data_IF_138304376230
#
_entry.id   IF_138304376230
#
_cell.length_a   1.000
_cell.length_b   1.000
_cell.length_c   1.000
_cell.angle_alpha   90.00
_cell.angle_beta   90.00
_cell.angle_gamma   90.00
#
_symmetry.space_group_name_H-M   'P 1'
#
loop_
_entity.id
_entity.type
_entity.pdbx_description
1 polymer ?
#
# COMPACT_ATOMS: atom_id res chain seq x y z
N UNK A 1 -20.81 44.16 -20.20
CA UNK A 1 -19.95 42.41 -20.09
C UNK A 1 -18.68 43.01 -19.23
N UNK A 2 -18.96 42.95 -17.78
CA UNK A 2 -18.89 41.61 -17.21
C UNK A 2 -17.52 41.68 -16.53
N UNK A 3 -16.70 42.22 -15.44
CA UNK A 3 -15.71 41.60 -14.30
C UNK A 3 -14.22 41.21 -14.24
N UNK A 4 -13.66 42.16 -13.57
CA UNK A 4 -13.24 41.60 -12.58
C UNK A 4 -12.40 42.64 -11.34
N UNK A 5 -12.24 42.64 -9.83
CA UNK A 5 -12.30 43.62 -9.26
C UNK A 5 -10.99 42.99 -8.76
N UNK A 6 -9.70 43.97 -8.74
CA UNK A 6 -8.46 43.93 -8.23
C UNK A 6 -8.49 44.14 -6.27
N UNK A 7 -8.56 43.43 -5.38
CA UNK A 7 -9.03 43.62 -4.48
C UNK A 7 -7.10 42.67 -3.41
N UNK A 8 -6.41 44.00 -2.88
CA UNK A 8 -6.55 44.51 -1.42
C UNK A 8 -5.60 43.04 -0.77
N UNK A 9 -4.55 43.14 -0.02
CA UNK A 9 -3.66 43.94 1.08
C UNK A 9 -4.65 42.57 2.12
N UNK A 10 -3.09 42.08 2.64
CA UNK A 10 -3.40 41.70 4.04
C UNK A 10 -1.90 41.77 4.65
N UNK A 11 -2.62 42.77 5.64
CA UNK A 11 -1.16 43.40 6.80
C UNK A 11 -1.02 42.17 7.65
N UNK A 12 0.68 41.97 7.65
CA UNK A 12 0.51 41.14 9.15
C UNK A 12 1.40 41.89 9.82
N UNK A 13 0.75 42.54 11.05
CA UNK A 13 1.15 43.11 12.51
C UNK A 13 1.56 42.56 13.18
N UNK A 14 2.44 42.42 13.87
CA UNK A 14 3.47 42.53 15.28
C UNK A 14 2.47 42.98 16.12
N UNK A 15 2.12 41.85 17.03
CA UNK A 15 1.52 42.17 18.77
C UNK A 15 2.94 41.15 19.91
N UNK A 16 3.52 42.16 20.33
CA UNK A 16 4.19 42.45 21.46
C UNK A 16 3.70 42.61 22.83
N UNK A 17 3.27 41.93 24.05
CA UNK A 17 3.21 42.50 25.34
C UNK A 17 2.83 41.09 26.30
N UNK A 18 3.90 41.08 26.82
CA UNK A 18 3.83 41.70 28.45
C UNK A 18 2.80 41.81 29.13
N UNK A 19 2.75 40.55 30.25
CA UNK A 19 2.71 40.86 31.59
C UNK A 19 2.28 40.12 32.78
N UNK A 20 2.91 39.86 34.02
CA UNK A 20 2.57 39.11 35.30
C UNK A 20 1.47 38.94 35.49
N UNK A 21 1.18 37.49 36.30
CA UNK A 21 0.83 37.24 37.59
C UNK A 21 -0.57 37.22 38.13
N UNK A 22 -0.93 36.62 38.85
CA UNK A 22 -1.98 36.75 39.68
C UNK A 22 -1.93 35.50 40.64
N UNK A 23 -2.11 35.63 42.11
CA UNK A 23 -2.09 34.67 43.42
C UNK A 23 -3.47 34.14 43.30
N UNK A 24 -3.79 33.14 43.94
CA UNK A 24 -4.56 32.13 45.00
C UNK A 24 -6.15 32.88 45.08
N UNK A 25 -7.02 31.96 45.37
CA UNK A 25 -7.75 31.76 46.29
C UNK A 25 -9.10 31.32 45.94
N UNK A 26 -9.59 30.33 47.68
CA UNK A 26 -11.06 29.77 47.67
C UNK A 26 -11.29 28.24 47.34
N UNK A 27 -11.39 27.53 47.64
CA UNK A 27 -12.60 26.81 49.12
C UNK A 27 -14.00 26.75 48.14
N UNK A 28 -14.26 25.39 48.04
CA UNK A 28 -15.01 24.37 48.75
C UNK A 28 -16.69 24.58 48.06
N UNK A 29 -17.60 23.47 48.29
CA UNK A 29 -17.55 21.77 47.97
C UNK A 29 -18.68 21.74 47.78
N UNK A 30 -18.77 19.97 47.72
CA UNK A 30 -20.12 19.51 47.25
C UNK A 30 -20.93 19.42 46.35
N UNK A 31 -21.32 18.46 45.51
CA UNK A 31 -22.33 17.80 45.26
C UNK A 31 -22.35 16.39 44.96
N UNK A 32 -22.28 15.77 46.36
CA UNK A 32 -22.61 14.29 46.58
C UNK A 32 -23.65 13.54 45.23
N UNK A 33 -23.35 12.65 44.88
CA UNK A 33 -24.28 11.54 44.64
C UNK A 33 -23.98 10.46 44.93
N UNK A 34 -23.97 10.29 46.35
CA UNK A 34 -24.10 8.25 46.84
C UNK A 34 -24.36 7.77 46.19
N UNK A 35 -24.03 6.54 45.80
CA UNK A 35 -24.74 5.49 45.75
C UNK A 35 -23.43 3.97 45.92
N UNK A 36 -23.09 3.53 47.48
CA UNK A 36 -22.58 2.39 47.46
C UNK A 36 -23.29 1.10 47.44
N UNK A 37 -22.30 0.08 47.19
CA UNK A 37 -21.48 -0.36 47.52
C UNK A 37 -20.53 -1.02 46.32
N UNK A 38 -19.28 -0.99 47.29
CA UNK A 38 -17.86 -1.75 46.24
C UNK A 38 -18.57 -3.43 46.26
N UNK A 39 -18.66 -3.62 45.06
CA UNK A 39 -18.23 -5.15 44.34
C UNK A 39 -16.64 -5.05 43.90
N UNK A 40 -15.87 -5.55 45.08
CA UNK A 40 -14.74 -5.89 44.97
C UNK A 40 -14.35 -6.89 43.32
N UNK A 41 -13.24 -6.32 42.94
CA UNK A 41 -12.62 -7.64 42.30
C UNK A 41 -11.06 -7.07 42.58
N UNK A 42 -10.51 -8.56 43.78
CA UNK A 42 -9.33 -8.51 43.24
C UNK A 42 -8.79 -8.70 42.03
N UNK A 43 -7.24 -7.94 42.32
CA UNK A 43 -6.40 -8.74 41.49
C UNK A 43 -6.05 -9.78 40.83
N UNK A 44 -5.89 -10.15 39.31
CA UNK A 44 -4.77 -10.96 38.85
C UNK A 44 -4.26 -10.13 38.10
N UNK A 45 -2.80 -9.98 38.57
CA UNK A 45 -1.57 -9.65 38.06
C UNK A 45 -1.90 -10.61 36.31
N UNK A 46 -2.01 -10.13 35.31
CA UNK A 46 -1.72 -11.08 34.01
C UNK A 46 -1.53 -9.93 33.14
N UNK A 47 -0.05 -9.60 32.74
CA UNK A 47 0.49 -8.92 32.06
C UNK A 47 -0.47 -8.75 30.24
N UNK A 48 -0.91 -7.45 29.82
CA UNK A 48 -1.50 -8.08 28.15
C UNK A 48 -0.68 -8.62 27.79
N UNK A 49 -0.99 -9.82 27.61
CA UNK A 49 0.18 -10.82 26.41
C UNK A 49 0.46 -9.73 25.25
N UNK A 50 2.18 -9.64 24.95
CA UNK A 50 2.64 -8.69 23.77
C UNK A 50 1.65 -9.29 22.59
N UNK A 51 0.88 -8.02 21.72
CA UNK A 51 -0.13 -8.00 20.78
C UNK A 51 0.65 -9.17 19.61
N UNK A 52 0.38 -10.13 19.37
CA UNK A 52 0.82 -11.44 18.78
C UNK A 52 0.81 -10.34 17.46
N UNK A 53 1.82 -10.65 16.95
CA UNK A 53 1.28 -9.45 15.50
C UNK A 53 0.74 -10.60 14.78
N UNK A 54 -0.05 -10.85 14.85
CA UNK A 54 -1.04 -11.68 13.25
C UNK A 54 0.08 -11.74 12.55
N UNK A 55 0.53 -12.43 11.91
CA UNK A 55 1.87 -12.89 10.77
C UNK A 55 0.56 -12.75 9.81
N UNK A 56 0.63 -11.43 9.59
CA UNK A 56 0.03 -10.30 8.25
C UNK A 56 -0.39 -11.69 7.20
N UNK A 57 -1.52 -12.04 7.41
CA UNK A 57 -2.45 -13.05 6.87
C UNK A 57 -1.95 -13.80 5.47
N UNK A 58 -0.51 -13.62 4.95
CA UNK A 58 -0.32 -13.87 3.58
C UNK A 58 -1.54 -14.61 3.14
N UNK A 59 -2.51 -14.14 2.09
CA UNK A 59 -3.54 -14.53 1.84
C UNK A 59 -3.74 -16.05 1.56
N UNK A 60 -4.85 -16.90 2.49
CA UNK A 60 -4.41 -17.75 2.68
C UNK A 60 -4.69 -19.07 1.49
N UNK A 61 -4.81 -18.27 -0.01
CA UNK A 61 -5.26 -18.46 -1.35
C UNK A 61 -4.19 -19.07 -1.72
N UNK A 62 -2.79 -18.51 -1.72
CA UNK A 62 -1.56 -18.63 -2.39
C UNK A 62 -0.69 -20.30 -2.20
N UNK A 63 -1.32 -20.83 -0.82
CA UNK A 63 -0.80 -21.84 -0.40
C UNK A 63 -0.35 -23.28 -1.56
N UNK A 64 -0.96 -23.03 -2.72
CA UNK A 64 -0.45 -24.09 -4.19
C UNK A 64 0.70 -23.46 -4.95
N UNK A 65 0.58 -22.27 -4.73
CA UNK A 65 1.50 -21.47 -5.77
C UNK A 65 2.88 -21.61 -5.14
N UNK A 66 3.85 -22.40 -4.97
CA UNK A 66 4.78 -22.82 -4.34
C UNK A 66 5.83 -22.92 -5.16
N UNK A 67 5.26 -22.72 -7.00
CA UNK A 67 6.15 -22.90 -7.96
C UNK A 67 6.80 -21.62 -8.73
N UNK A 68 5.15 -20.32 -8.25
CA UNK A 68 5.31 -19.15 -8.72
C UNK A 68 6.83 -18.55 -8.31
N UNK A 69 7.78 -17.68 -9.24
CA UNK A 69 8.69 -17.37 -8.85
C UNK A 69 8.87 -15.78 -8.67
N UNK A 70 9.58 -15.97 -7.84
CA UNK A 70 9.80 -14.35 -6.98
C UNK A 70 10.14 -13.79 -8.29
N UNK A 71 9.34 -12.68 -8.89
CA UNK A 71 9.63 -11.87 -10.11
C UNK A 71 10.28 -10.46 -9.45
N UNK A 72 10.40 -10.03 -8.33
CA UNK A 72 11.10 -9.28 -7.94
C UNK A 72 10.40 -7.47 -8.26
N UNK A 73 8.93 -7.54 -8.32
CA UNK A 73 8.49 -6.30 -8.28
C UNK A 73 7.68 -5.47 -7.31
N UNK A 74 6.62 -4.94 -6.43
CA UNK A 74 5.96 -5.12 -6.02
C UNK A 74 4.97 -3.80 -7.04
N UNK A 75 4.23 -4.52 -7.25
CA UNK A 75 2.93 -3.54 -7.84
C UNK A 75 1.61 -3.20 -7.14
N UNK A 76 0.36 -2.45 -7.67
CA UNK A 76 -0.71 -2.53 -6.98
C UNK A 76 -1.58 -2.57 -8.64
N UNK A 77 -2.90 -3.23 -8.38
CA UNK A 77 -3.82 -3.79 -9.57
C UNK A 77 -4.94 -2.71 -9.07
N UNK A 78 -4.82 -2.65 -10.31
CA UNK A 78 -6.17 -1.51 -10.86
C UNK A 78 -6.44 -0.79 -12.05
N UNK A 79 -6.98 -0.47 -11.92
CA UNK A 79 -6.55 0.91 -13.63
C UNK A 79 -6.78 2.22 -12.90
N UNK A 80 -5.55 2.88 -14.18
CA UNK A 80 -5.12 4.24 -14.25
C UNK A 80 -5.05 4.49 -15.78
N UNK A 81 -5.71 5.36 -15.47
CA UNK A 81 -5.47 6.18 -17.61
C UNK A 81 -6.31 5.62 -18.39
N UNK A 82 -7.23 4.51 -17.50
CA UNK A 82 -8.01 3.56 -18.90
C UNK A 82 -7.12 2.07 -18.86
N UNK A 83 -6.54 2.05 -18.20
CA UNK A 83 -5.82 0.45 -18.46
C UNK A 83 -5.22 -0.19 -17.71
N UNK A 84 -6.35 -1.25 -17.22
CA UNK A 84 -6.33 -2.05 -16.21
C UNK A 84 -5.59 -2.68 -16.28
N UNK A 85 -4.76 -3.24 -14.93
CA UNK A 85 -3.67 -4.58 -14.76
C UNK A 85 -2.99 -4.03 -13.29
N UNK A 86 -1.33 -4.81 -13.33
CA UNK A 86 -0.82 -4.68 -12.10
C UNK A 86 0.50 -3.51 -12.49
N UNK A 87 -0.07 -2.16 -11.82
CA UNK A 87 0.90 -1.07 -11.67
C UNK A 87 2.23 -1.66 -11.23
N UNK A 88 3.32 -1.14 -11.64
CA UNK A 88 4.77 -1.52 -10.97
C UNK A 88 5.10 -0.36 -10.59
N UNK A 89 5.11 -0.71 -8.51
CA UNK A 89 5.53 0.62 -8.07
C UNK A 89 6.85 0.56 -8.19
N UNK A 90 7.76 -0.45 -7.78
CA UNK A 90 9.21 -0.84 -7.94
C UNK A 90 9.25 -2.02 -8.41
N UNK A 91 10.99 -1.65 -8.80
CA UNK A 91 11.40 -3.20 -9.38
C UNK A 91 12.56 -3.34 -8.51
N UNK A 92 13.05 -4.48 -7.95
CA UNK A 92 14.37 -4.95 -7.19
C UNK A 92 15.53 -5.29 -8.27
N UNK A 93 16.14 -4.50 -7.80
CA UNK A 93 17.59 -4.92 -8.72
C UNK A 93 17.77 -6.42 -8.76
N UNK A 94 18.47 -6.76 -10.17
CA UNK A 94 18.77 -7.71 -10.84
C UNK A 94 17.82 -8.58 -10.76
N UNK A 95 16.48 -8.35 -10.43
CA UNK A 95 15.40 -9.39 -10.78
C UNK A 95 14.70 -9.88 -11.86
N UNK A 96 14.59 -11.05 -11.96
CA UNK A 96 13.70 -11.60 -12.94
C UNK A 96 12.73 -9.89 -13.90
N UNK A 97 12.21 -9.67 -13.31
CA UNK A 97 11.43 -8.17 -14.06
C UNK A 97 12.41 -6.84 -14.07
N UNK A 98 13.69 -6.78 -13.45
CA UNK A 98 14.22 -5.53 -14.00
C UNK A 98 15.08 -6.34 -15.11
N UNK A 99 15.51 -7.86 -15.43
CA UNK A 99 15.83 -8.36 -16.50
C UNK A 99 15.01 -8.20 -17.70
N UNK A 100 13.98 -8.29 -17.17
CA UNK A 100 12.62 -8.22 -18.35
C UNK A 100 12.61 -6.72 -19.04
N UNK A 101 13.61 -6.05 -17.80
CA UNK A 101 13.25 -4.63 -18.42
C UNK A 101 11.72 -3.84 -17.90
N UNK A 102 11.15 -4.43 -16.92
CA UNK A 102 10.03 -3.36 -16.25
C UNK A 102 10.72 -2.23 -15.33
N UNK A 103 10.04 -1.55 -15.05
CA UNK A 103 10.50 -0.10 -14.31
C UNK A 103 9.57 0.48 -13.62
N UNK A 104 9.49 0.92 -12.67
CA UNK A 104 8.79 1.58 -12.29
C UNK A 104 7.49 2.98 -12.93
N UNK A 105 6.31 2.37 -12.75
CA UNK A 105 5.12 3.08 -13.61
C UNK A 105 4.69 2.24 -14.89
N UNK A 106 5.43 1.07 -15.09
CA UNK A 106 4.97 0.58 -16.15
C UNK A 106 3.71 -0.81 -15.19
N UNK A 107 2.91 -0.61 -16.52
CA UNK A 107 1.40 -1.40 -16.48
C UNK A 107 1.48 -3.00 -16.95
N UNK A 108 1.46 -3.89 -16.11
CA UNK A 108 1.22 -5.19 -16.82
C UNK A 108 -0.40 -5.29 -16.97
N UNK A 109 -0.23 -5.93 -18.31
CA UNK A 109 -2.28 -5.40 -18.83
C UNK A 109 -2.41 -7.19 -19.33
N UNK A 110 -1.54 -7.63 -19.19
CA UNK A 110 -2.05 -9.35 -19.97
C UNK A 110 -0.71 -10.54 -20.20
N UNK A 111 -0.76 -11.40 -19.79
CA UNK A 111 0.37 -12.26 -19.33
C UNK A 111 0.06 -14.04 -20.07
N UNK A 112 0.67 -14.07 -21.85
CA UNK A 112 0.40 -15.61 -22.78
C UNK A 112 -0.64 -14.41 -23.61
N UNK A 113 -0.90 -13.43 -23.52
CA UNK A 113 -1.84 -13.36 -24.06
C UNK A 113 -3.64 -12.75 -23.41
N UNK A 114 -3.49 -13.88 -22.41
CA UNK A 114 -4.57 -13.56 -21.04
C UNK A 114 -4.61 -12.12 -20.71
N UNK A 115 -5.76 -11.24 -20.29
CA UNK A 115 -5.83 -10.12 -19.98
C UNK A 115 -6.01 -9.86 -18.23
N UNK A 116 -5.39 -9.31 -17.55
CA UNK A 116 -5.15 -9.43 -15.80
C UNK A 116 -6.52 -8.87 -15.65
N UNK A 117 -7.73 -9.25 -14.73
CA UNK A 117 -8.56 -9.24 -14.82
C UNK A 117 -9.35 -9.29 -13.18
N UNK A 118 -8.24 -9.56 -12.22
CA UNK A 118 -8.18 -9.41 -10.55
C UNK A 118 -6.57 -8.97 -10.27
N UNK A 119 -6.53 -9.19 -8.86
CA UNK A 119 -4.92 -9.50 -8.41
C UNK A 119 -4.69 -10.44 -8.40
N UNK A 120 -5.41 -11.77 -8.11
CA UNK A 120 -4.91 -13.28 -8.73
C UNK A 120 -4.44 -13.82 -9.90
N UNK A 121 -5.19 -12.91 -10.57
CA UNK A 121 -5.11 -13.36 -12.18
C UNK A 121 -3.57 -13.39 -12.56
N UNK A 122 -2.66 -12.36 -11.98
CA UNK A 122 -1.14 -12.69 -12.27
C UNK A 122 -0.59 -13.99 -12.09
N UNK A 123 -1.06 -14.36 -10.44
CA UNK A 123 -0.49 -15.58 -9.98
C UNK A 123 -0.85 -17.24 -10.86
N UNK A 124 -2.27 -16.90 -10.94
CA UNK A 124 -2.72 -18.06 -12.15
C UNK A 124 -2.14 -18.06 -13.32
N UNK A 125 -1.74 -17.08 -13.91
CA UNK A 125 -1.64 -16.85 -15.35
C UNK A 125 0.43 -17.65 -14.87
N UNK A 126 1.26 -16.97 -14.47
CA UNK A 126 2.01 -17.35 -13.88
C UNK A 126 2.51 -18.96 -13.72
N UNK A 127 1.56 -19.21 -12.63
CA UNK A 127 1.32 -20.70 -12.81
C UNK A 127 1.49 -21.59 -13.58
N UNK A 128 0.24 -21.10 -14.03
CA UNK A 128 0.39 -22.02 -16.01
C UNK A 128 1.24 -22.10 -16.78
N UNK A 129 2.06 -20.98 -16.78
CA UNK A 129 3.33 -21.03 -17.60
C UNK A 129 4.29 -21.87 -17.21
N UNK A 130 4.54 -21.87 -15.30
CA UNK A 130 5.38 -23.33 -15.05
C UNK A 130 5.12 -24.35 -15.07
N UNK A 131 3.58 -24.49 -15.35
CA UNK A 131 3.29 -26.56 -15.65
C UNK A 131 3.41 -26.96 -17.18
N UNK A 132 3.80 -25.85 -18.19
CA UNK A 132 4.09 -25.79 -19.23
C UNK A 132 5.85 -25.60 -19.18
N UNK A 133 6.37 -24.92 -20.82
CA UNK A 133 7.71 -24.84 -20.57
C UNK A 133 8.31 -23.41 -20.42
N UNK A 134 7.42 -22.80 -19.49
CA UNK A 134 8.09 -22.06 -18.91
C UNK A 134 8.32 -20.51 -19.42
N UNK A 135 7.77 -20.38 -20.24
CA UNK A 135 7.10 -18.84 -21.69
C UNK A 135 6.40 -18.56 -21.29
N UNK A 136 6.76 -16.87 -20.68
CA UNK A 136 5.80 -15.82 -20.52
C UNK A 136 6.35 -14.75 -21.28
N UNK A 137 5.15 -14.11 -21.77
CA UNK A 137 4.96 -13.08 -22.94
C UNK A 137 4.18 -12.03 -22.15
N UNK A 138 4.60 -11.18 -21.80
CA UNK A 138 3.90 -9.84 -21.09
C UNK A 138 3.69 -9.02 -21.82
N UNK A 139 2.66 -8.72 -22.27
CA UNK A 139 2.11 -6.63 -22.56
C UNK A 139 1.54 -6.09 -21.47
N UNK A 140 3.19 -5.16 -22.16
CA UNK A 140 2.62 -4.25 -21.03
C UNK A 140 2.51 -2.45 -21.51
N UNK A 141 2.06 -1.88 -20.87
CA UNK A 141 2.06 -0.13 -21.60
C UNK A 141 3.37 0.26 -20.74
N UNK A 142 4.35 0.66 -21.31
CA UNK A 142 5.71 1.31 -20.85
C UNK A 142 5.00 2.65 -20.53
N UNK A 143 5.50 3.28 -19.39
CA UNK A 143 5.71 4.47 -18.53
C UNK A 143 5.92 5.77 -18.81
N UNK A 144 7.19 5.65 -19.89
CA UNK A 144 7.69 6.70 -20.37
C UNK A 144 7.33 7.12 -21.91
N UNK A 145 6.30 6.06 -22.28
CA UNK A 145 6.11 6.52 -23.40
C UNK A 145 4.25 6.10 -23.55
N UNK A 146 3.76 5.83 -22.76
CA UNK A 146 2.51 4.89 -22.92
C UNK A 146 1.91 4.47 -23.82
N UNK A 147 3.29 3.36 -24.41
CA UNK A 147 2.74 2.68 -25.77
C UNK A 147 2.94 1.20 -25.15
N UNK A 148 1.78 -0.05 -25.48
CA UNK A 148 1.71 -1.18 -25.17
C UNK A 148 2.95 -1.99 -26.08
N UNK A 149 4.01 -2.40 -25.28
CA UNK A 149 5.32 -3.39 -25.61
C UNK A 149 4.81 -4.48 -25.03
N UNK A 150 5.96 -5.45 -25.69
CA UNK A 150 5.65 -7.09 -25.06
C UNK A 150 7.01 -7.40 -25.07
N UNK A 151 7.07 -8.02 -23.86
CA UNK A 151 8.29 -9.04 -23.35
C UNK A 151 8.24 -10.70 -23.31
N UNK A 152 9.27 -11.21 -23.71
CA UNK A 152 9.09 -12.47 -23.46
C UNK A 152 9.94 -13.17 -22.95
N UNK A 153 10.03 -13.93 -21.76
CA UNK A 153 11.08 -14.52 -21.23
C UNK A 153 10.88 -16.41 -20.58
N UNK A 154 11.61 -16.76 -20.77
CA UNK A 154 11.60 -17.97 -20.08
C UNK A 154 12.23 -18.29 -18.76
N UNK A 155 10.59 -18.06 -17.63
CA UNK A 155 10.92 -18.37 -16.05
C UNK A 155 12.10 -19.44 -15.45
N UNK A 156 11.92 -20.45 -16.23
CA UNK A 156 12.99 -21.04 -15.70
C UNK A 156 14.49 -20.49 -16.09
N UNK A 157 14.67 -19.55 -16.69
CA UNK A 157 16.18 -19.38 -16.91
C UNK A 157 16.14 -17.82 -16.13
N UNK A 158 15.21 -17.65 -16.02
CA UNK A 158 15.29 -15.87 -15.09
C UNK A 158 15.47 -16.77 -13.36
N UNK A 159 15.37 -17.42 -13.39
CA UNK A 159 15.13 -17.80 -11.60
C UNK A 159 16.65 -19.04 -11.38
N UNK A 160 17.54 -18.24 -12.30
CA UNK A 160 18.89 -19.30 -11.53
C UNK A 160 19.62 -18.01 -10.94
N UNK A 161 19.58 -18.26 -9.61
CA UNK A 161 20.66 -18.56 -8.49
C UNK A 161 20.22 -19.51 -7.57
#
# INVERSE_FOLDING_TARGET
>A
MTTRRKNMTAAVALIVGLAHGFVAWAAEPEAEKTLAPAQAVSTTDKWPTPIQVQQSEEPAQLTGLSRVPKFGFVSNFGETDGVVGEHVMRVNFGSPAARLGLETGDAIVAVNGRRLTSPESWYQLIDRAMEHDGWVTLKIRDARTGTMAYRTANLFRLNVR
#
